data_IF_925929828716
#
_entry.id   IF_925929828716
#
_cell.length_a   1.000
_cell.length_b   1.000
_cell.length_c   1.000
_cell.angle_alpha   90.00
_cell.angle_beta   90.00
_cell.angle_gamma   90.00
#
_symmetry.space_group_name_H-M   'P 1'
#
loop_
_entity.id
_entity.type
_entity.pdbx_description
1 polymer ?
#
# COMPACT_ATOMS: atom_id res chain seq x y z
N UNK A 1 -16.05 -10.56 -23.40
CA UNK A 1 -15.61 -9.22 -23.22
C UNK A 1 -14.09 -10.02 -23.84
N UNK A 2 -13.08 -9.58 -24.37
CA UNK A 2 -11.62 -9.37 -24.61
C UNK A 2 -11.22 -8.97 -23.18
N UNK A 3 -10.38 -9.55 -23.01
CA UNK A 3 -9.54 -8.87 -21.56
C UNK A 3 -7.78 -8.49 -22.35
N UNK A 4 -7.25 -7.60 -22.21
CA UNK A 4 -6.07 -7.32 -22.63
C UNK A 4 -5.09 -7.15 -21.49
N UNK A 5 -4.15 -8.37 -21.20
CA UNK A 5 -3.18 -8.19 -20.37
C UNK A 5 -1.89 -8.48 -20.78
N UNK A 6 -0.96 -7.95 -21.10
CA UNK A 6 0.16 -8.14 -21.70
C UNK A 6 1.18 -9.60 -20.99
N UNK A 7 1.98 -10.47 -21.47
CA UNK A 7 2.84 -11.61 -20.91
C UNK A 7 4.50 -10.85 -20.23
N UNK A 8 4.42 -11.01 -19.14
CA UNK A 8 5.83 -10.88 -19.05
C UNK A 8 6.73 -11.69 -19.03
N UNK A 9 7.89 -11.46 -20.21
CA UNK A 9 8.31 -12.56 -20.25
C UNK A 9 9.74 -12.24 -19.64
N UNK A 10 10.20 -13.47 -18.73
CA UNK A 10 11.45 -14.00 -18.30
C UNK A 10 11.95 -14.42 -18.98
N UNK A 11 13.34 -14.07 -19.10
CA UNK A 11 14.49 -14.26 -19.85
C UNK A 11 15.77 -14.59 -19.01
N UNK A 12 16.31 -15.77 -18.24
CA UNK A 12 17.81 -16.10 -18.15
C UNK A 12 17.88 -17.90 -18.59
N UNK A 13 18.46 -18.37 -17.83
CA UNK A 13 19.69 -18.82 -18.08
C UNK A 13 21.17 -18.24 -19.18
N UNK A 14 22.07 -19.05 -19.46
CA UNK A 14 23.14 -19.77 -18.64
C UNK A 14 24.83 -19.42 -18.36
N UNK A 15 25.34 -19.77 -17.80
CA UNK A 15 26.93 -20.26 -17.31
C UNK A 15 27.76 -20.07 -18.11
N UNK A 16 29.07 -19.50 -18.40
CA UNK A 16 30.48 -20.32 -18.59
C UNK A 16 31.22 -20.49 -17.77
N UNK A 17 32.17 -21.40 -17.37
CA UNK A 17 32.80 -21.61 -16.31
C UNK A 17 34.40 -21.22 -16.10
N UNK A 18 35.32 -21.11 -15.59
CA UNK A 18 36.73 -21.61 -15.54
C UNK A 18 37.31 -21.33 -13.79
N UNK A 19 38.06 -21.75 -13.33
CA UNK A 19 38.87 -21.50 -12.27
C UNK A 19 40.03 -21.26 -11.94
N UNK A 20 40.29 -21.27 -10.40
CA UNK A 20 41.99 -21.37 -10.34
C UNK A 20 41.87 -20.82 -8.29
N UNK A 21 42.14 -22.16 -7.76
CA UNK A 21 43.10 -22.09 -6.32
C UNK A 21 42.67 -21.35 -5.24
N UNK A 22 43.41 -21.67 -4.27
CA UNK A 22 43.29 -20.83 -2.74
C UNK A 22 44.80 -21.33 -2.64
N UNK A 23 45.08 -20.71 -1.42
CA UNK A 23 45.24 -21.17 -0.19
C UNK A 23 44.65 -20.34 1.46
N UNK A 24 44.12 -20.73 2.29
CA UNK A 24 43.73 -20.24 3.40
C UNK A 24 44.65 -19.53 4.48
N UNK A 25 44.40 -18.44 5.37
CA UNK A 25 45.35 -18.47 6.75
C UNK A 25 43.87 -17.86 7.39
N UNK A 26 43.99 -17.88 8.91
CA UNK A 26 43.74 -17.54 10.27
C UNK A 26 43.87 -16.34 10.54
N UNK A 27 43.58 -15.75 11.94
CA UNK A 27 42.76 -16.07 12.66
C UNK A 27 42.31 -14.59 13.23
N UNK A 28 41.39 -14.20 14.13
CA UNK A 28 41.22 -14.78 15.52
C UNK A 28 40.12 -14.47 16.21
N UNK A 29 39.79 -14.27 17.41
CA UNK A 29 38.24 -13.85 18.22
C UNK A 29 38.38 -12.99 19.44
N UNK A 30 37.30 -13.04 19.95
CA UNK A 30 37.06 -11.77 21.29
C UNK A 30 36.95 -10.49 21.11
N UNK A 31 36.55 -9.76 21.45
CA UNK A 31 35.47 -9.84 22.81
C UNK A 31 34.41 -8.82 22.88
N UNK A 32 33.48 -8.94 23.76
CA UNK A 32 32.69 -8.39 24.41
C UNK A 32 32.63 -6.76 24.50
N UNK A 33 31.76 -6.12 24.78
CA UNK A 33 31.23 -5.19 25.78
C UNK A 33 29.36 -5.14 25.67
N UNK A 34 29.12 -5.82 26.79
CA UNK A 34 27.79 -5.38 27.20
C UNK A 34 27.03 -4.59 27.44
N UNK A 35 26.63 -3.65 27.37
CA UNK A 35 26.71 -2.13 27.90
C UNK A 35 24.85 -2.13 28.06
N UNK A 36 23.93 -3.16 28.64
CA UNK A 36 22.61 -3.06 28.78
C UNK A 36 21.80 -1.62 29.07
N UNK A 37 21.36 -1.15 28.29
CA UNK A 37 20.79 0.86 28.76
C UNK A 37 19.81 0.36 28.11
N UNK A 38 19.00 -0.17 28.19
CA UNK A 38 17.48 -0.27 28.25
C UNK A 38 16.34 -0.48 26.81
N UNK A 39 15.10 -1.02 27.02
CA UNK A 39 14.18 -1.27 26.01
C UNK A 39 13.40 -0.02 25.66
N UNK A 40 14.55 0.79 25.12
CA UNK A 40 13.84 1.84 23.96
C UNK A 40 13.35 0.76 22.94
N UNK A 41 12.38 -0.03 22.80
CA UNK A 41 11.55 -0.35 21.65
C UNK A 41 11.45 0.92 21.10
N UNK A 42 12.16 1.83 19.95
CA UNK A 42 12.31 2.69 19.26
C UNK A 42 11.33 1.90 17.98
N UNK A 43 9.79 1.74 18.44
CA UNK A 43 8.89 1.93 17.75
C UNK A 43 9.52 3.15 16.77
N UNK A 44 9.82 2.25 15.35
CA UNK A 44 9.56 3.41 13.85
C UNK A 44 8.39 3.67 13.38
N UNK A 45 8.32 4.78 14.87
CA UNK A 45 6.39 4.78 14.42
C UNK A 45 6.40 5.43 13.15
N UNK A 46 5.57 4.52 12.11
CA UNK A 46 5.24 4.67 10.67
C UNK A 46 4.64 6.23 10.82
N UNK A 47 5.68 6.94 9.45
CA UNK A 47 5.21 8.14 9.79
C UNK A 47 3.55 8.41 9.20
N UNK A 48 2.68 9.07 9.96
CA UNK A 48 1.67 8.59 9.50
C UNK A 48 1.17 10.22 8.76
N UNK A 49 2.17 11.23 8.40
CA UNK A 49 2.22 12.39 7.73
C UNK A 49 2.41 11.69 6.40
N UNK A 50 3.80 11.18 6.48
CA UNK A 50 3.86 10.57 5.20
C UNK A 50 2.64 9.35 4.36
N UNK A 51 1.40 9.17 4.86
CA UNK A 51 1.14 8.18 4.31
C UNK A 51 0.09 8.64 3.05
N UNK A 52 0.28 7.90 2.25
CA UNK A 52 -0.36 8.23 0.34
C UNK A 52 -1.56 8.93 1.00
N UNK A 53 -2.14 10.54 1.01
CA UNK A 53 -3.27 10.93 1.16
C UNK A 53 -4.09 10.42 -0.22
N UNK A 54 -4.16 10.06 -1.68
CA UNK A 54 -4.32 9.73 -2.75
C UNK A 54 -4.98 8.67 -2.48
N UNK A 55 -6.35 7.69 -2.58
CA UNK A 55 -6.77 6.52 -2.53
C UNK A 55 -6.23 5.60 -3.72
N UNK A 56 -5.54 5.99 -4.85
CA UNK A 56 -5.43 4.96 -5.94
C UNK A 56 -3.34 4.90 -5.32
N UNK A 57 -2.81 5.91 -4.53
CA UNK A 57 -1.31 5.54 -3.98
C UNK A 57 -1.23 5.08 -3.14
N UNK A 58 -2.26 4.29 -1.84
CA UNK A 58 -2.26 3.22 -0.96
C UNK A 58 -1.78 1.81 -1.43
N UNK A 59 -1.23 1.36 -0.36
CA UNK A 59 -0.92 -0.35 -0.83
C UNK A 59 -2.23 -0.75 0.32
N UNK A 60 -2.94 -1.74 -0.17
CA UNK A 60 -3.63 -2.33 0.55
C UNK A 60 -3.49 -2.60 1.77
N UNK A 61 -4.38 -2.24 2.94
CA UNK A 61 -4.21 -2.72 4.76
C UNK A 61 -3.62 -3.85 5.13
N UNK A 62 -3.67 -5.17 4.01
CA UNK A 62 -3.06 -6.37 4.39
C UNK A 62 -1.69 -6.22 4.63
N UNK A 63 -1.45 -5.44 3.41
CA UNK A 63 0.05 -5.51 2.79
C UNK A 63 1.02 -4.68 3.53
N UNK A 64 0.58 -4.36 4.77
CA UNK A 64 1.00 -3.64 5.63
C UNK A 64 1.52 -4.56 6.76
N UNK A 65 2.76 -4.29 8.23
CA UNK A 65 3.07 -5.41 9.21
C UNK A 65 1.27 -5.43 9.82
N UNK A 66 1.30 -6.85 10.46
CA UNK A 66 0.06 -6.68 11.21
C UNK A 66 0.22 -5.73 12.70
N UNK A 67 1.13 -5.15 13.22
CA UNK A 67 1.27 -4.79 14.51
C UNK A 67 0.90 -3.25 13.80
N UNK A 68 1.02 -2.67 12.96
CA UNK A 68 1.38 -1.07 12.39
C UNK A 68 -0.51 -1.20 11.32
N UNK A 69 -1.28 -2.35 11.22
CA UNK A 69 -2.70 -1.99 10.11
C UNK A 69 -3.17 -1.14 11.14
N UNK A 70 -4.05 -1.58 12.53
CA UNK A 70 -4.83 -1.01 13.24
C UNK A 70 -4.24 0.70 13.45
N UNK A 71 -2.98 0.72 13.37
CA UNK A 71 -2.66 2.25 13.64
C UNK A 71 -2.59 3.07 11.87
N UNK A 72 -2.42 2.28 10.95
CA UNK A 72 -2.22 2.94 9.95
C UNK A 72 -4.10 3.26 9.87
N UNK A 73 -4.90 2.34 10.28
CA UNK A 73 -6.79 2.30 10.33
C UNK A 73 -6.70 3.78 10.84
N UNK A 74 -6.35 4.03 12.27
CA UNK A 74 -6.80 5.30 12.75
C UNK A 74 -6.09 6.35 12.36
N UNK A 75 -5.17 6.43 11.77
CA UNK A 75 -4.52 7.37 10.83
C UNK A 75 -5.70 8.33 9.58
N UNK A 76 -6.23 7.04 8.66
CA UNK A 76 -7.00 7.15 7.75
C UNK A 76 -8.14 7.64 8.19
N UNK A 77 -8.88 6.87 9.51
CA UNK A 77 -10.01 7.43 9.90
C UNK A 77 -10.24 8.97 10.55
N UNK A 78 -8.84 9.25 11.38
CA UNK A 78 -8.58 10.71 11.64
C UNK A 78 -7.92 11.92 10.85
N UNK A 79 -7.56 11.34 9.64
CA UNK A 79 -7.82 12.25 8.18
C UNK A 79 -8.73 12.50 7.24
N UNK A 80 -9.41 11.14 7.55
CA UNK A 80 -10.48 11.02 6.89
C UNK A 80 -10.76 10.93 5.33
N UNK A 81 -11.69 10.87 4.47
CA UNK A 81 -11.78 10.41 3.16
C UNK A 81 -10.46 11.66 2.09
N UNK A 82 -10.07 11.03 1.13
CA UNK A 82 -9.94 12.06 0.21
C UNK A 82 -10.73 12.89 -1.26
N UNK A 83 -11.00 14.15 -0.62
CA UNK A 83 -12.06 14.90 -1.03
C UNK A 83 -11.35 15.93 -1.27
N UNK A 84 -10.39 16.09 -3.06
CA UNK A 84 -9.89 16.89 -3.30
C UNK A 84 -10.69 17.95 -3.73
N UNK A 85 -10.52 19.68 -3.67
CA UNK A 85 -11.40 20.64 -3.64
C UNK A 85 -11.16 21.33 -5.18
N UNK A 86 -10.44 20.55 -6.22
CA UNK A 86 -10.36 20.71 -7.31
C UNK A 86 -12.01 21.49 -8.10
N UNK A 87 -11.49 22.30 -8.79
CA UNK A 87 -12.57 22.96 -9.09
C UNK A 87 -13.27 22.85 -10.52
N UNK A 88 -12.73 21.70 -11.32
CA UNK A 88 -13.44 21.16 -12.00
C UNK A 88 -12.81 19.85 -11.97
N UNK A 89 -13.62 18.30 -13.00
CA UNK A 89 -13.36 17.54 -12.99
C UNK A 89 -13.56 17.02 -14.06
N UNK A 90 -12.06 16.06 -14.59
CA UNK A 90 -12.19 15.76 -15.99
C UNK A 90 -13.11 15.17 -16.72
N UNK A 91 -13.55 15.03 -18.01
CA UNK A 91 -14.59 14.60 -18.94
C UNK A 91 -13.49 13.37 -19.32
N UNK A 92 -14.46 11.87 -19.23
CA UNK A 92 -14.50 11.18 -19.80
C UNK A 92 -15.42 10.59 -20.75
N UNK A 93 -15.50 10.10 -21.99
CA UNK A 93 -16.43 9.80 -22.52
C UNK A 93 -17.04 8.37 -22.75
N UNK A 94 -18.37 8.57 -21.77
CA UNK A 94 -18.96 6.88 -22.10
C UNK A 94 -20.25 6.82 -22.45
N UNK A 95 -19.90 5.96 -23.82
CA UNK A 95 -20.96 5.54 -24.76
C UNK A 95 -21.22 6.66 -25.63
N UNK A 96 -20.53 7.80 -26.10
CA UNK A 96 -21.10 8.96 -26.74
C UNK A 96 -21.73 9.73 -26.04
N UNK A 97 -21.65 9.87 -24.63
CA UNK A 97 -21.55 10.24 -23.17
C UNK A 97 -20.93 10.96 -22.38
N UNK A 98 -20.77 12.45 -22.74
CA UNK A 98 -19.87 13.18 -21.85
C UNK A 98 -19.86 13.18 -20.44
N UNK A 99 -19.13 12.37 -19.48
CA UNK A 99 -19.68 12.33 -17.84
C UNK A 99 -18.30 12.77 -17.55
N UNK A 100 -18.95 13.20 -15.82
CA UNK A 100 -17.38 13.87 -15.62
C UNK A 100 -17.63 13.23 -13.89
N UNK A 101 -17.11 12.90 -12.88
CA UNK A 101 -17.22 13.25 -11.62
C UNK A 101 -18.22 13.79 -11.09
N UNK A 102 -19.11 13.66 -10.03
CA UNK A 102 -20.14 14.96 -9.51
C UNK A 102 -19.94 14.97 -8.24
N UNK A 103 -19.17 16.41 -8.22
CA UNK A 103 -19.22 16.97 -6.82
C UNK A 103 -19.95 17.21 -5.75
N UNK A 104 -21.08 16.93 -6.18
CA UNK A 104 -22.23 17.32 -5.47
C UNK A 104 -22.56 16.41 -4.34
N UNK A 105 -21.72 14.76 -4.88
CA UNK A 105 -21.61 13.51 -4.19
C UNK A 105 -21.04 13.53 -2.80
N UNK A 106 -19.52 14.13 -2.63
CA UNK A 106 -19.02 14.89 -1.67
C UNK A 106 -19.66 15.38 -0.85
N UNK A 107 -20.67 16.14 -1.16
CA UNK A 107 -21.47 17.11 0.22
C UNK A 107 -22.79 15.92 0.67
N UNK A 108 -23.12 14.80 0.22
CA UNK A 108 -23.82 13.25 0.07
C UNK A 108 -23.72 12.44 0.78
N UNK A 109 -22.13 12.34 0.92
CA UNK A 109 -21.56 10.76 1.11
C UNK A 109 -20.09 11.29 1.53
N UNK A 110 -20.44 12.58 2.47
CA UNK A 110 -18.58 13.14 3.22
C UNK A 110 -17.98 12.44 3.86
N UNK A 111 -18.39 10.91 4.58
CA UNK A 111 -17.54 10.56 5.42
C UNK A 111 -16.61 9.53 4.66
N UNK A 112 -17.42 9.08 3.76
CA UNK A 112 -16.62 7.27 2.90
C UNK A 112 -16.31 7.71 1.44
N UNK A 113 -17.29 8.47 0.84
CA UNK A 113 -16.33 8.89 -0.68
C UNK A 113 -15.08 9.68 -1.11
N UNK A 114 -14.35 8.96 -1.52
CA UNK A 114 -12.83 9.49 -2.27
C UNK A 114 -12.73 9.44 -3.80
N UNK A 115 -11.99 10.19 -3.96
CA UNK A 115 -11.90 10.09 -5.56
C UNK A 115 -10.05 10.50 -5.60
N UNK A 116 -9.44 10.03 -6.98
CA UNK A 116 -8.06 10.54 -7.43
C UNK A 116 -8.79 11.18 -8.26
N UNK A 117 -7.45 12.13 -8.48
CA UNK A 117 -7.76 13.34 -9.43
C UNK A 117 -6.49 11.96 -10.72
N UNK A 118 -5.84 11.28 -10.63
CA UNK A 118 -5.15 10.57 -11.01
C UNK A 118 -5.32 9.48 -11.84
N UNK A 119 -6.81 8.66 -11.84
CA UNK A 119 -7.36 8.40 -12.46
C UNK A 119 -8.91 8.36 -13.15
N UNK A 120 -8.87 9.88 -12.63
CA UNK A 120 -10.41 10.16 -12.93
C UNK A 120 -11.53 9.40 -12.27
N UNK A 121 -11.09 8.48 -11.17
CA UNK A 121 -11.64 7.78 -10.61
C UNK A 121 -12.08 7.90 -8.82
N UNK A 122 -13.25 7.14 -8.63
CA UNK A 122 -13.88 7.20 -6.81
C UNK A 122 -13.67 6.07 -6.50
N UNK A 123 -13.41 6.32 -4.97
CA UNK A 123 -13.00 5.22 -4.60
C UNK A 123 -13.71 4.93 -3.04
N UNK A 124 -13.73 4.17 -2.21
CA UNK A 124 -14.48 4.08 -0.79
C UNK A 124 -13.31 4.10 0.77
N UNK A 125 -13.31 4.80 1.63
CA UNK A 125 -12.55 4.88 2.74
C UNK A 125 -12.88 3.50 3.49
N UNK A 126 -13.89 3.40 3.75
CA UNK A 126 -14.63 2.34 4.73
C UNK A 126 -14.16 1.05 3.62
N UNK A 127 -14.29 0.68 2.52
CA UNK A 127 -13.99 -0.38 1.88
C UNK A 127 -12.36 -0.53 1.67
N UNK A 128 -11.34 0.34 1.41
CA UNK A 128 -10.53 -0.15 1.92
C UNK A 128 -9.66 -0.12 3.06
N UNK A 129 -10.17 0.29 4.04
CA UNK A 129 -9.77 0.15 5.48
C UNK A 129 -10.05 -1.65 6.42
N UNK A 130 -11.25 -2.19 5.73
CA UNK A 130 -11.38 -3.19 5.50
C UNK A 130 -11.40 -4.45 4.76
N UNK A 131 -10.59 -4.35 3.63
CA UNK A 131 -11.17 -5.12 2.54
C UNK A 131 -10.60 -6.62 2.40
N UNK A 132 -10.11 -7.59 3.59
CA UNK A 132 -9.46 -8.36 3.81
C UNK A 132 -9.52 -9.03 5.19
N UNK A 133 -10.91 -8.35 5.66
CA UNK A 133 -11.26 -9.05 7.48
C UNK A 133 -12.16 -10.53 7.30
N UNK A 134 -12.67 -10.85 5.99
CA UNK A 134 -13.05 -12.07 5.73
C UNK A 134 -12.43 -12.67 4.37
N UNK A 135 -12.80 -13.73 4.27
CA UNK A 135 -13.78 -15.11 4.59
C UNK A 135 -12.50 -16.24 4.45
N UNK A 136 -12.49 -16.81 5.93
CA UNK A 136 -11.54 -18.30 5.85
C UNK A 136 -11.30 -18.95 6.99
N UNK A 137 -12.48 -18.57 8.15
CA UNK A 137 -12.28 -19.44 8.96
C UNK A 137 -14.10 -19.26 9.78
N UNK A 138 -14.95 -20.16 9.87
CA UNK A 138 -16.31 -19.89 10.46
C UNK A 138 -17.06 -21.21 9.99
N UNK A 139 -16.23 -22.38 10.64
CA UNK A 139 -17.20 -23.43 11.19
C UNK A 139 -16.50 -24.15 11.87
N UNK A 140 -17.21 -24.28 13.19
CA UNK A 140 -16.88 -25.17 14.88
C UNK A 140 -17.47 -26.28 14.19
N UNK A 141 -17.03 -27.55 15.22
CA UNK A 141 -16.73 -28.68 14.95
C UNK A 141 -18.83 -28.99 15.08
#
# INVERSE_FOLDING_TARGET
>A
MKRFFSPISSKLPQSSSSAQNAPQVEENLNQLDETHHSAKRFKQGVDFDSLPADPKKRIPIRDYHPDERDEIRRAYIQRGPHQPRIREFPQSDLFGLKRRFNRKWFKKYHDWLEYSVTEDAAYCLCCYLFQDESIHQGGGE
#
